data_IF_634482597555
#
_entry.id   IF_634482597555
#
_cell.length_a   1.000
_cell.length_b   1.000
_cell.length_c   1.000
_cell.angle_alpha   90.00
_cell.angle_beta   90.00
_cell.angle_gamma   90.00
#
_symmetry.space_group_name_H-M   'P 1'
#
loop_
_entity.id
_entity.type
_entity.pdbx_description
1 polymer ?
#
# COMPACT_ATOMS: atom_id res chain seq x y z
N UNK A 1 -4.67 -15.32 18.02
CA UNK A 1 -4.87 -14.16 18.49
C UNK A 1 -3.48 -13.33 18.00
N UNK A 2 -2.11 -13.88 18.20
CA UNK A 2 -0.82 -13.11 17.76
C UNK A 2 -0.97 -12.30 16.43
N UNK A 3 -1.07 -13.40 15.38
CA UNK A 3 -1.17 -12.73 13.95
C UNK A 3 -2.19 -11.69 13.86
N UNK A 4 -3.08 -11.65 14.28
CA UNK A 4 -3.97 -10.00 14.20
C UNK A 4 -3.15 -9.26 14.88
N UNK A 5 -2.97 -9.00 16.17
CA UNK A 5 -2.43 -8.35 16.48
C UNK A 5 -0.92 -7.73 15.70
N UNK A 6 -0.31 -8.42 15.11
CA UNK A 6 0.61 -8.24 14.27
C UNK A 6 0.53 -7.83 12.84
N UNK A 7 -0.54 -7.87 12.37
CA UNK A 7 -1.47 -7.09 11.40
C UNK A 7 -2.02 -5.90 11.53
N UNK A 8 -2.36 -5.82 12.75
CA UNK A 8 -2.93 -4.69 13.12
C UNK A 8 -1.27 -3.50 13.25
N UNK A 9 -0.80 -4.07 13.48
CA UNK A 9 0.44 -3.33 14.42
C UNK A 9 1.53 -2.57 12.76
N UNK A 10 1.13 -3.27 11.76
CA UNK A 10 1.77 -2.90 10.76
C UNK A 10 1.44 -1.77 9.85
N UNK A 11 -0.65 -1.49 10.03
CA UNK A 11 -1.40 -0.77 9.22
C UNK A 11 -1.01 0.73 8.62
N UNK A 12 -0.21 1.13 10.11
CA UNK A 12 0.31 2.66 9.93
C UNK A 12 1.79 2.58 8.79
N UNK A 13 2.44 1.64 9.11
CA UNK A 13 3.88 1.49 7.92
C UNK A 13 2.93 1.18 6.94
N UNK A 14 2.32 0.40 6.44
CA UNK A 14 1.51 0.59 5.26
C UNK A 14 0.65 1.66 4.44
N UNK A 15 0.19 2.49 5.65
CA UNK A 15 0.08 3.71 4.85
C UNK A 15 1.16 4.86 4.60
N UNK A 16 2.04 4.56 6.08
CA UNK A 16 3.25 5.86 4.82
C UNK A 16 3.57 5.13 3.82
N UNK A 17 4.09 3.87 3.62
CA UNK A 17 4.61 3.69 2.39
C UNK A 17 3.34 3.52 1.36
N UNK A 18 2.23 3.64 0.74
CA UNK A 18 1.51 3.82 0.03
C UNK A 18 1.40 5.37 -0.17
N UNK A 19 0.89 6.25 0.49
CA UNK A 19 1.08 8.25 0.82
C UNK A 19 2.54 8.36 0.54
N UNK A 20 3.69 7.86 0.68
CA UNK A 20 5.17 8.04 -0.20
C UNK A 20 5.06 7.46 -1.48
N UNK A 21 4.91 6.13 -1.58
CA UNK A 21 4.92 6.14 -3.33
C UNK A 21 3.60 7.22 -3.93
N UNK A 22 2.55 7.07 -3.42
CA UNK A 22 1.68 8.19 -4.02
C UNK A 22 2.14 9.55 -4.37
N UNK A 23 3.28 9.93 -3.70
CA UNK A 23 3.37 11.69 -3.30
C UNK A 23 4.89 11.48 -4.62
N UNK A 24 6.01 10.31 -4.44
CA UNK A 24 6.59 10.16 -4.76
C UNK A 24 6.30 10.21 -6.96
N UNK A 25 5.06 9.59 -7.17
CA UNK A 25 5.06 9.13 -8.18
C UNK A 25 3.68 9.28 -8.14
N UNK A 26 2.74 10.77 -8.84
CA UNK A 26 1.39 10.78 -8.33
C UNK A 26 0.23 11.09 -9.97
N UNK A 27 1.18 9.81 -10.67
CA UNK A 27 0.21 9.81 -11.80
C UNK A 27 -0.86 9.07 -11.48
N UNK A 28 -1.97 9.15 -12.24
CA UNK A 28 -3.54 8.86 -12.18
C UNK A 28 -3.57 7.13 -13.10
N UNK A 29 -4.28 6.32 -12.71
CA UNK A 29 -4.46 4.76 -13.66
C UNK A 29 -2.74 4.10 -13.09
N UNK A 30 -2.16 4.66 -12.71
CA UNK A 30 -0.81 3.48 -12.53
C UNK A 30 -0.86 2.70 -10.75
N UNK A 31 -2.16 2.31 -10.65
CA UNK A 31 -2.04 1.74 -9.05
C UNK A 31 -2.20 1.19 -9.03
N UNK A 32 -1.96 -0.44 -10.14
CA UNK A 32 -1.07 -1.63 -10.34
C UNK A 32 0.09 -1.22 -9.94
N UNK A 33 0.95 -0.87 -10.96
CA UNK A 33 2.17 -0.49 -10.73
C UNK A 33 2.90 0.11 -9.36
N UNK A 34 2.13 1.04 -9.17
CA UNK A 34 2.41 1.56 -7.84
C UNK A 34 2.55 0.31 -6.46
N UNK A 35 1.25 -0.49 -6.37
CA UNK A 35 0.97 -1.78 -5.47
C UNK A 35 1.97 -3.03 -6.09
N UNK A 36 2.54 -2.92 -7.32
CA UNK A 36 3.78 -3.74 -7.66
C UNK A 36 5.15 -3.21 -7.11
N UNK A 37 5.20 -2.06 -7.04
CA UNK A 37 6.85 -1.51 -6.33
C UNK A 37 6.63 -1.59 -4.87
N UNK A 38 5.51 -1.62 -4.41
CA UNK A 38 5.61 -1.62 -2.77
C UNK A 38 5.57 -2.96 -2.69
N UNK A 39 5.14 -4.02 -3.46
CA UNK A 39 5.58 -5.45 -3.64
C UNK A 39 6.65 -5.89 -3.30
N UNK A 40 7.46 -5.42 -4.02
CA UNK A 40 8.75 -5.90 -4.37
C UNK A 40 9.94 -5.17 -3.70
N UNK A 41 9.42 -4.00 -3.22
CA UNK A 41 10.33 -3.11 -1.94
C UNK A 41 10.06 -4.52 -0.33
N UNK A 42 8.78 -4.47 -0.10
CA UNK A 42 8.51 -5.54 0.94
C UNK A 42 9.57 -6.65 0.79
N UNK A 43 9.21 -7.12 0.23
CA UNK A 43 9.40 -8.98 -0.40
C UNK A 43 11.13 -8.82 -0.35
N UNK A 44 11.26 -7.67 -0.69
CA UNK A 44 13.17 -7.44 -0.46
C UNK A 44 14.03 -7.52 0.23
N UNK A 45 12.91 -6.25 0.92
CA UNK A 45 13.38 -6.45 2.71
C UNK A 45 12.84 -7.81 3.41
N UNK A 46 12.22 -8.53 3.13
CA UNK A 46 12.17 -9.71 3.62
C UNK A 46 10.96 -11.04 3.26
N UNK A 47 11.87 -11.68 3.10
CA UNK A 47 11.06 -13.03 1.97
C UNK A 47 10.20 -13.76 2.36
N UNK A 48 9.96 -13.40 3.75
CA UNK A 48 8.76 -13.80 3.85
C UNK A 48 7.18 -13.29 3.90
N UNK A 49 7.10 -11.93 3.34
CA UNK A 49 6.39 -11.19 2.86
C UNK A 49 5.43 -12.22 1.79
N UNK A 50 5.63 -12.60 0.97
CA UNK A 50 5.17 -14.10 -0.01
C UNK A 50 3.42 -14.34 0.93
N UNK A 51 3.72 -14.76 1.75
CA UNK A 51 2.90 -15.97 2.72
C UNK A 51 1.93 -14.69 3.22
N UNK A 52 2.15 -14.06 3.32
CA UNK A 52 1.24 -12.92 3.83
C UNK A 52 1.06 -11.57 2.88
N UNK A 53 1.20 -11.91 1.53
CA UNK A 53 0.89 -10.87 0.77
C UNK A 53 -0.96 -10.67 0.23
N UNK A 54 -1.65 -11.73 0.18
CA UNK A 54 -2.42 -11.42 0.05
C UNK A 54 -3.75 -11.01 1.05
N UNK A 55 -3.56 -10.70 2.04
CA UNK A 55 -3.59 -9.74 3.80
C UNK A 55 -3.19 -8.45 3.66
N UNK A 56 -1.94 -8.11 2.98
CA UNK A 56 -1.29 -7.00 2.97
C UNK A 56 -1.95 -6.46 1.36
N UNK A 57 -2.04 -6.78 0.69
CA UNK A 57 -2.87 -6.26 -0.75
C UNK A 57 -4.44 -6.43 -0.17
N UNK A 58 -5.11 -7.05 0.09
CA UNK A 58 -6.33 -6.45 0.69
C UNK A 58 -6.41 -5.23 1.59
N UNK A 59 -5.60 -5.30 2.47
CA UNK A 59 -5.39 -4.10 3.30
C UNK A 59 -5.19 -2.55 2.42
N UNK A 60 -4.06 -2.71 1.64
CA UNK A 60 -3.95 -1.75 0.44
C UNK A 60 -4.93 -1.18 -0.10
N UNK A 61 -5.84 -2.10 -0.59
CA UNK A 61 -6.76 -1.76 -1.07
C UNK A 61 -7.92 -1.49 -0.76
N UNK A 62 -8.06 -1.14 0.66
CA UNK A 62 -8.84 -0.37 1.57
C UNK A 62 -8.38 0.78 1.69
N UNK A 63 -7.24 1.10 2.34
CA UNK A 63 -6.45 2.00 2.01
C UNK A 63 -6.94 3.02 1.23
N UNK A 64 -6.25 2.59 0.14
CA UNK A 64 -6.41 3.31 -1.26
C UNK A 64 -7.80 3.82 -1.72
N UNK A 65 -8.76 2.79 -1.52
CA UNK A 65 -10.12 2.82 -1.75
C UNK A 65 -11.03 4.01 -0.60
N UNK A 66 -10.54 4.16 0.53
CA UNK A 66 -10.52 5.28 1.19
C UNK A 66 -10.08 6.69 0.78
N UNK A 67 -8.89 6.51 0.46
CA UNK A 67 -7.91 7.35 -0.19
C UNK A 67 -8.56 8.59 -0.99
N UNK A 68 -9.04 7.56 -2.13
CA UNK A 68 -9.86 7.78 -3.37
C UNK A 68 -11.00 8.86 -3.22
N UNK A 69 -11.36 7.68 -2.27
CA UNK A 69 -13.28 8.39 -1.87
C UNK A 69 -12.77 9.73 -1.65
N UNK A 70 -12.17 10.02 -0.38
CA UNK A 70 -11.86 11.43 0.14
C UNK A 70 -11.32 12.24 -0.78
N UNK A 71 -10.93 12.11 -1.63
CA UNK A 71 -9.68 12.94 -2.56
C UNK A 71 -8.55 12.83 -2.16
N UNK A 72 -7.60 12.29 -1.11
CA UNK A 72 -6.30 12.55 -0.27
C UNK A 72 -5.55 12.67 -1.05
N UNK A 73 -5.74 11.77 -2.53
CA UNK A 73 -4.21 11.81 -3.56
C UNK A 73 -4.66 12.76 -4.18
N UNK A 74 -3.83 13.49 -4.96
CA UNK A 74 -3.75 14.81 -6.03
C UNK A 74 -3.93 13.92 -7.47
N UNK A 75 -4.56 13.88 -8.03
CA UNK A 75 -4.49 13.99 -9.70
C UNK A 75 -3.58 14.82 -10.27
N UNK A 76 -2.74 14.41 -10.88
CA UNK A 76 -2.10 14.65 -11.44
C UNK A 76 -2.79 15.61 -12.96
N UNK A 77 -2.71 16.85 -12.85
CA UNK A 77 -3.68 17.70 -13.80
C UNK A 77 -2.25 18.00 -14.87
N UNK A 78 -2.18 17.18 -16.14
CA UNK A 78 -1.56 17.46 -17.44
C UNK A 78 -2.66 17.88 -18.40
#
# INVERSE_FOLDING_TARGET
MQIALAVLGIIPALIKIIVAVEEAFPQPGAGKEKLEAVRQILTTAYDGIGAIWPSIEQIVAVIVSLANAIGAFKKSDT
#
